data_IF_256853165188
#
_entry.id   IF_256853165188
#
_cell.length_a   1.000
_cell.length_b   1.000
_cell.length_c   1.000
_cell.angle_alpha   90.00
_cell.angle_beta   90.00
_cell.angle_gamma   90.00
#
_symmetry.space_group_name_H-M   'P 1'
#
loop_
_entity.id
_entity.type
_entity.pdbx_description
1 polymer ?
#
# COMPACT_ATOMS: atom_id res chain seq x y z
N UNK A 1 -6.58 27.10 10.72
CA UNK A 1 -7.05 25.52 11.43
C UNK A 1 -6.70 24.90 10.48
N UNK A 2 -6.44 23.66 10.51
CA UNK A 2 -5.76 23.09 9.58
C UNK A 2 -6.84 22.06 9.18
N UNK A 3 -7.30 22.43 7.95
CA UNK A 3 -8.35 21.21 7.30
C UNK A 3 -7.24 19.42 6.77
N UNK A 4 -7.98 18.81 7.27
CA UNK A 4 -7.56 17.77 7.05
C UNK A 4 -7.26 17.02 5.30
N UNK A 5 -6.29 16.47 5.26
CA UNK A 5 -5.84 16.39 3.97
C UNK A 5 -6.62 15.58 3.18
N UNK A 6 -7.53 14.88 2.21
CA UNK A 6 -8.54 14.53 1.75
C UNK A 6 -7.61 13.90 0.75
N UNK A 7 -7.82 12.84 -0.06
CA UNK A 7 -7.17 11.69 -0.93
C UNK A 7 -8.71 12.45 -2.19
N UNK A 8 -8.02 13.38 -3.57
CA UNK A 8 -9.32 13.67 -4.45
C UNK A 8 -9.37 12.98 -5.79
N UNK A 9 -7.77 12.50 -6.35
CA UNK A 9 -7.78 11.67 -7.12
C UNK A 9 -6.49 11.25 -6.68
N UNK A 10 -6.71 9.63 -7.68
CA UNK A 10 -5.96 8.65 -7.85
C UNK A 10 -5.55 8.11 -9.00
N UNK A 11 -4.17 7.52 -9.54
CA UNK A 11 -4.10 6.65 -10.70
C UNK A 11 -2.92 5.69 -9.62
N UNK A 12 -2.93 4.78 -10.75
CA UNK A 12 -2.02 3.38 -10.41
C UNK A 12 -1.24 3.63 -12.01
N UNK A 13 0.12 3.10 -11.73
CA UNK A 13 0.93 2.83 -12.72
C UNK A 13 1.04 0.98 -12.63
N UNK A 14 1.67 0.18 -13.80
CA UNK A 14 1.46 -1.23 -13.69
C UNK A 14 2.82 -1.28 -14.81
N UNK A 15 4.11 -1.39 -14.14
CA UNK A 15 5.39 -1.24 -15.33
C UNK A 15 5.35 -0.07 -16.12
N UNK A 16 5.06 0.73 -15.60
CA UNK A 16 4.95 2.75 -16.34
C UNK A 16 3.62 2.37 -17.28
N UNK A 17 2.64 1.82 -17.45
CA UNK A 17 1.91 2.34 -17.93
C UNK A 17 0.59 2.70 -17.43
N UNK A 18 0.19 3.72 -17.64
CA UNK A 18 -0.85 4.81 -16.75
C UNK A 18 -1.88 4.07 -16.29
N UNK A 19 -3.01 3.57 -15.71
CA UNK A 19 -4.11 3.08 -15.77
C UNK A 19 -5.10 4.06 -15.33
N UNK A 20 -5.65 5.20 -15.19
CA UNK A 20 -6.11 6.30 -15.62
C UNK A 20 -7.42 5.39 -15.93
N UNK A 21 -8.46 5.84 -14.96
CA UNK A 21 -9.87 5.16 -15.48
C UNK A 21 -10.26 3.57 -14.98
N UNK A 22 -9.67 3.30 -15.02
CA UNK A 22 -9.31 1.62 -15.23
C UNK A 22 -9.31 0.94 -13.56
N UNK A 23 -8.63 1.18 -12.11
CA UNK A 23 -8.43 1.15 -10.91
C UNK A 23 -9.90 1.70 -10.47
N UNK A 24 -10.47 0.95 -9.79
CA UNK A 24 -11.32 1.28 -8.88
C UNK A 24 -11.09 1.39 -7.83
N UNK A 25 -10.06 1.14 -7.37
CA UNK A 25 -9.85 1.13 -5.56
C UNK A 25 -8.53 0.55 -5.81
N UNK A 26 -7.77 0.71 -4.48
CA UNK A 26 -6.73 0.75 -4.25
C UNK A 26 -6.50 0.39 -2.43
N UNK A 27 -5.83 -0.98 -2.26
CA UNK A 27 -5.54 -1.06 -0.87
C UNK A 27 -4.30 -0.92 -0.60
N UNK A 28 -3.57 -0.08 -0.36
CA UNK A 28 -2.08 0.03 0.28
C UNK A 28 -1.81 -0.75 1.73
N UNK A 29 -0.34 -1.25 1.11
CA UNK A 29 0.09 -2.38 2.31
C UNK A 29 -0.48 -1.84 3.83
N UNK A 30 -0.78 -2.57 4.48
CA UNK A 30 -1.07 -2.19 6.22
C UNK A 30 0.53 -3.04 6.75
N UNK A 31 1.34 -1.88 6.63
CA UNK A 31 2.35 -1.66 8.08
C UNK A 31 2.41 -1.92 8.45
N UNK A 32 1.72 -3.36 8.99
CA UNK A 32 1.71 -3.97 10.71
C UNK A 32 3.86 -4.45 10.86
N UNK A 33 3.54 -4.46 12.52
CA UNK A 33 4.44 -5.33 13.07
C UNK A 33 4.33 -5.94 14.28
N UNK A 34 4.99 -7.49 13.74
CA UNK A 34 4.60 -8.79 14.01
C UNK A 34 5.23 -8.66 15.76
N UNK A 35 4.16 -8.64 16.41
CA UNK A 35 4.82 -8.26 18.25
C UNK A 35 4.61 -9.50 19.34
N UNK A 36 5.75 -9.66 20.01
CA UNK A 36 5.11 -10.90 20.65
C UNK A 36 5.25 -10.56 22.22
N UNK A 37 4.42 -10.93 23.40
CA UNK A 37 4.08 -10.72 24.21
C UNK A 37 5.19 -11.02 25.19
N UNK A 38 6.60 -10.57 25.03
CA UNK A 38 7.83 -11.14 26.30
C UNK A 38 7.31 -10.85 27.93
N UNK A 39 7.17 -12.05 29.02
CA UNK A 39 7.54 -11.02 30.33
C UNK A 39 8.23 -12.23 30.97
N UNK A 40 9.51 -11.57 31.55
CA UNK A 40 11.00 -11.58 31.81
C UNK A 40 10.47 -11.85 33.92
N UNK A 41 11.10 -12.69 34.08
CA UNK A 41 11.47 -12.77 35.67
C UNK A 41 11.29 -11.20 36.36
N UNK A 42 10.35 -11.22 37.40
CA UNK A 42 10.39 -10.03 37.90
C UNK A 42 9.56 -8.72 37.31
N UNK A 43 9.52 -9.04 35.89
CA UNK A 43 8.18 -7.96 34.89
C UNK A 43 6.90 -8.44 35.40
N UNK A 44 6.21 -7.46 36.32
CA UNK A 44 4.53 -6.98 36.61
C UNK A 44 3.73 -6.71 35.12
N UNK A 45 4.04 -7.01 34.13
CA UNK A 45 3.18 -7.09 33.11
C UNK A 45 4.12 -7.09 32.07
N UNK A 46 3.42 -7.94 31.24
CA UNK A 46 4.40 -8.20 29.72
C UNK A 46 4.68 -6.85 28.49
N UNK A 47 5.44 -7.29 27.83
CA UNK A 47 6.63 -6.16 26.87
C UNK A 47 5.89 -6.53 25.64
N UNK A 48 5.39 -6.11 24.41
CA UNK A 48 5.34 -6.26 23.59
C UNK A 48 7.06 -5.75 22.59
N UNK A 49 7.85 -7.05 22.19
CA UNK A 49 9.08 -6.85 21.59
C UNK A 49 8.66 -7.00 20.19
N UNK A 50 9.10 -6.39 19.64
CA UNK A 50 8.91 -6.07 17.70
C UNK A 50 9.81 -7.30 17.19
N UNK A 51 9.09 -7.76 16.43
CA UNK A 51 9.86 -9.01 15.48
C UNK A 51 10.04 -8.85 14.30
N UNK A 52 9.75 -7.50 13.93
CA UNK A 52 9.85 -7.03 12.65
C UNK A 52 8.16 -7.04 11.93
N UNK A 53 8.29 -6.91 10.43
CA UNK A 53 7.01 -6.90 9.80
C UNK A 53 6.50 -8.21 9.73
N UNK A 54 5.17 -8.03 9.41
CA UNK A 54 4.41 -8.94 9.84
C UNK A 54 4.35 -9.41 8.18
N UNK A 55 3.97 -10.59 8.08
CA UNK A 55 3.97 -11.65 6.97
C UNK A 55 3.20 -11.18 5.70
N UNK A 56 2.10 -10.44 5.98
CA UNK A 56 1.38 -9.82 5.14
C UNK A 56 1.09 -8.54 5.38
N UNK A 57 2.22 -7.78 5.70
CA UNK A 57 2.17 -6.55 5.99
C UNK A 57 2.82 -5.85 4.76
N UNK A 58 3.23 -6.51 3.49
CA UNK A 58 3.21 -5.55 2.66
C UNK A 58 2.37 -6.07 1.29
N UNK A 59 1.25 -6.95 1.85
CA UNK A 59 -0.21 -6.96 0.59
C UNK A 59 -0.58 -5.90 0.19
N UNK A 60 -0.76 -5.51 -1.64
CA UNK A 60 -1.38 -5.14 -1.81
C UNK A 60 -2.41 -5.89 -3.02
N UNK A 61 -3.53 -4.73 -2.65
CA UNK A 61 -4.56 -5.36 -3.80
C UNK A 61 -4.96 -3.97 -4.60
N UNK A 62 -5.21 -3.86 -5.63
CA UNK A 62 -5.90 -3.14 -6.53
C UNK A 62 -6.93 -4.05 -7.24
N UNK A 63 -8.23 -2.77 -7.45
CA UNK A 63 -9.01 -3.85 -8.01
C UNK A 63 -9.85 -2.88 -9.45
N UNK A 64 -9.96 -3.87 -10.40
CA UNK A 64 -10.11 -3.05 -11.60
C UNK A 64 -11.15 -3.17 -12.30
N UNK A 65 -11.95 -2.32 -12.77
CA UNK A 65 -13.30 -2.26 -13.49
C UNK A 65 -13.55 -2.93 -14.90
N UNK A 66 -12.30 -3.48 -15.35
CA UNK A 66 -12.51 -4.49 -16.26
C UNK A 66 -11.39 -5.16 -16.65
N UNK A 67 -11.54 -6.13 -17.86
CA UNK A 67 -10.68 -7.12 -17.95
C UNK A 67 -9.59 -6.34 -18.71
N UNK A 68 -8.41 -6.66 -18.41
CA UNK A 68 -6.68 -6.57 -18.07
C UNK A 68 -6.28 -7.27 -18.43
N UNK A 69 -5.77 -7.81 -20.24
CA UNK A 69 -4.83 -8.94 -20.51
C UNK A 69 -3.55 -8.80 -19.72
N UNK A 70 -3.01 -7.11 -20.24
CA UNK A 70 -1.55 -6.99 -19.18
C UNK A 70 -1.53 -7.72 -17.37
N UNK A 71 -2.27 -6.80 -17.27
CA UNK A 71 -2.43 -7.57 -15.73
C UNK A 71 -2.24 -9.13 -15.33
N UNK A 72 -3.47 -9.87 -16.42
CA UNK A 72 -3.65 -11.12 -15.88
C UNK A 72 -2.41 -11.87 -16.59
N UNK A 73 -1.65 -11.23 -17.46
CA UNK A 73 -0.48 -12.19 -18.07
C UNK A 73 0.73 -12.07 -17.29
N UNK A 74 0.64 -10.76 -16.11
CA UNK A 74 1.26 -10.97 -15.32
C UNK A 74 1.55 -12.00 -13.96
N UNK A 75 -0.05 -12.53 -14.04
CA UNK A 75 -0.70 -13.47 -13.21
C UNK A 75 0.63 -14.99 -13.40
N UNK A 76 1.07 -15.44 -12.44
CA UNK A 76 2.43 -16.23 -12.05
C UNK A 76 3.94 -15.94 -12.55
N UNK A 77 4.27 -14.82 -13.15
CA UNK A 77 5.34 -14.35 -13.20
C UNK A 77 6.10 -14.98 -12.38
N UNK A 78 7.65 -13.98 -11.90
CA UNK A 78 8.76 -13.91 -10.97
C UNK A 78 8.15 -13.14 -10.15
N UNK A 79 9.17 -13.23 -8.60
CA UNK A 79 8.21 -12.72 -7.43
C UNK A 79 8.89 -11.16 -7.34
N UNK A 80 9.62 -10.41 -8.39
CA UNK A 80 9.70 -9.02 -8.33
C UNK A 80 9.29 -8.45 -9.91
N UNK A 81 8.46 -9.48 -10.41
CA UNK A 81 8.12 -9.34 -11.80
C UNK A 81 7.17 -7.75 -11.84
N UNK A 82 6.12 -7.51 -11.00
CA UNK A 82 5.41 -6.40 -11.33
C UNK A 82 5.72 -5.32 -10.11
N UNK A 83 6.01 -4.00 -11.05
CA UNK A 83 6.06 -2.82 -10.30
C UNK A 83 4.74 -2.25 -10.33
N UNK A 84 4.18 -1.84 -9.26
CA UNK A 84 3.00 -0.79 -9.10
C UNK A 84 3.32 0.21 -8.33
N UNK A 85 2.89 1.66 -8.99
CA UNK A 85 3.27 2.89 -8.50
C UNK A 85 1.53 2.90 -8.25
N UNK A 86 1.38 3.23 -6.85
CA UNK A 86 0.44 4.67 -6.58
C UNK A 86 0.70 5.94 -6.79
N UNK A 87 -0.06 7.01 -7.23
CA UNK A 87 -0.26 8.37 -7.08
C UNK A 87 -1.26 8.83 -6.78
N UNK A 88 -1.18 9.61 -6.16
CA UNK A 88 -2.58 10.06 -5.28
C UNK A 88 -2.18 11.56 -4.97
N UNK A 89 -3.33 12.24 -5.02
CA UNK A 89 -3.45 13.79 -4.61
C UNK A 89 -4.47 14.04 -3.86
N UNK A 90 -3.28 14.87 -2.84
CA UNK A 90 -4.42 15.21 -1.34
C UNK A 90 -4.18 16.59 -0.94
N UNK A 91 -5.34 17.31 -1.16
CA UNK A 91 -5.72 18.41 -1.54
C UNK A 91 -6.29 18.72 0.21
N UNK A 92 -5.79 20.03 0.23
CA UNK A 92 -6.39 20.64 1.57
C UNK A 92 -6.55 22.63 1.24
N UNK A 93 -7.61 22.91 1.94
CA UNK A 93 -7.91 24.23 1.23
C UNK A 93 -6.50 25.39 0.69
N UNK A 94 -5.83 25.47 -0.39
CA UNK A 94 -4.96 25.86 -0.73
C UNK A 94 -3.50 25.32 -0.97
N UNK A 95 -3.64 24.07 -0.35
CA UNK A 95 -2.53 23.51 -0.60
C UNK A 95 -2.52 22.35 -1.20
N UNK A 96 -1.56 21.54 -1.86
CA UNK A 96 -1.63 20.77 -2.56
C UNK A 96 -0.51 19.48 -2.61
N UNK A 97 -0.19 18.43 -1.97
CA UNK A 97 0.75 17.31 -2.17
C UNK A 97 0.77 16.43 -2.94
N UNK A 98 1.33 15.87 -3.48
CA UNK A 98 1.20 14.53 -4.54
C UNK A 98 1.55 13.41 -3.10
N UNK A 99 1.39 12.26 -2.90
CA UNK A 99 1.12 11.31 -2.64
C UNK A 99 1.72 10.07 -3.54
N UNK A 100 3.16 9.40 -3.65
CA UNK A 100 3.31 9.05 -4.52
C UNK A 100 3.93 7.31 -3.65
N UNK A 101 3.54 6.46 -3.82
CA UNK A 101 3.93 5.10 -3.30
C UNK A 101 4.37 4.27 -4.31
N UNK A 102 5.86 3.40 -4.55
CA UNK A 102 6.29 2.76 -5.16
C UNK A 102 6.42 1.22 -4.56
N UNK A 103 6.25 0.41 -5.19
CA UNK A 103 5.44 -0.97 -5.06
C UNK A 103 5.86 -2.24 -5.93
N UNK A 104 6.76 -3.43 -5.39
CA UNK A 104 7.01 -4.50 -6.61
C UNK A 104 6.87 -5.66 -5.60
N UNK A 105 6.35 -6.76 -6.41
CA UNK A 105 6.32 -8.41 -6.12
C UNK A 105 5.85 -8.63 -7.37
#
# INVERSE_FOLDING_TARGET
MSVPHKIQFFTCFIDGENEIGKVTSLTLPKVTRKTENYRGGGMMGSVAVDLGLDDGALDATAVFGGFMPGVIRKYGGDIDELKLRFVGYLYTSGDSRVCEIEMRG
#
